data_IF_780150629365
#
_entry.id   IF_780150629365
#
_cell.length_a   1.000
_cell.length_b   1.000
_cell.length_c   1.000
_cell.angle_alpha   90.00
_cell.angle_beta   90.00
_cell.angle_gamma   90.00
#
_symmetry.space_group_name_H-M   'P 1'
#
loop_
_entity.id
_entity.type
_entity.pdbx_description
1 polymer ?
#
# COMPACT_ATOMS: atom_id res chain seq x y z
N UNK A 1 -4.22 -18.28 -4.42
CA UNK A 1 -3.73 -17.58 -4.68
C UNK A 1 -2.52 -16.49 -3.52
N UNK A 2 -2.01 -16.21 -3.34
CA UNK A 2 -1.91 -15.25 -2.41
C UNK A 2 -1.43 -13.72 -2.28
N UNK A 3 -1.91 -13.60 -3.37
CA UNK A 3 -1.94 -12.39 -3.31
C UNK A 3 -3.19 -11.27 -2.93
N UNK A 4 -2.85 -10.17 -3.09
CA UNK A 4 -3.51 -8.87 -2.45
C UNK A 4 -3.62 -8.03 -3.43
N UNK A 5 -4.80 -7.19 -3.07
CA UNK A 5 -4.99 -6.07 -3.68
C UNK A 5 -4.81 -4.74 -2.63
N UNK A 6 -3.95 -3.85 -2.70
CA UNK A 6 -3.36 -2.53 -2.39
C UNK A 6 -3.98 -1.34 -2.89
N UNK A 7 -3.50 -0.21 -1.95
CA UNK A 7 -3.78 1.12 -2.84
C UNK A 7 -4.66 1.79 -2.56
N UNK A 8 -4.85 2.53 -3.82
CA UNK A 8 -5.87 3.61 -3.63
C UNK A 8 -7.53 2.76 -3.41
N UNK A 9 -7.78 1.47 -3.89
CA UNK A 9 -8.98 0.67 -3.73
C UNK A 9 -9.35 0.08 -2.68
N UNK A 10 -8.04 -0.49 -1.94
CA UNK A 10 -8.22 -0.77 -0.35
C UNK A 10 -8.44 0.47 0.28
N UNK A 11 -8.10 1.60 0.21
CA UNK A 11 -8.52 2.79 1.11
C UNK A 11 -9.76 3.09 0.96
N UNK A 12 -10.49 3.15 -0.33
CA UNK A 12 -11.68 3.31 -0.18
C UNK A 12 -13.03 2.49 0.29
N UNK A 13 -12.26 0.75 0.58
CA UNK A 13 -12.81 -0.41 0.80
C UNK A 13 -12.73 -0.25 2.72
N UNK A 14 -12.29 0.85 3.22
CA UNK A 14 -12.20 0.95 5.13
C UNK A 14 -12.48 2.21 5.00
N UNK A 15 -12.69 3.48 4.34
CA UNK A 15 -13.17 4.79 4.23
C UNK A 15 -14.63 5.27 3.54
N UNK A 16 -15.06 6.56 3.70
CA UNK A 16 -15.80 7.27 3.50
C UNK A 16 -15.58 8.07 2.42
N UNK A 17 -14.59 8.00 2.29
CA UNK A 17 -13.57 9.07 1.41
C UNK A 17 -14.52 9.17 -0.05
N UNK A 18 -14.60 9.98 -1.01
CA UNK A 18 -15.28 9.79 -2.53
C UNK A 18 -13.86 10.59 -3.06
N UNK A 19 -13.56 9.54 -3.45
CA UNK A 19 -12.60 9.93 -4.65
C UNK A 19 -12.37 8.56 -6.07
N UNK A 20 -12.14 8.86 -7.21
CA UNK A 20 -12.00 7.81 -8.04
C UNK A 20 -10.65 6.69 -8.26
N UNK A 21 -10.88 6.13 -7.53
CA UNK A 21 -9.42 5.05 -7.93
C UNK A 21 -8.79 4.49 -9.41
N UNK A 22 -7.33 4.91 -9.41
CA UNK A 22 -7.04 5.27 -10.86
C UNK A 22 -6.60 3.93 -10.78
N UNK A 23 -6.05 3.21 -10.27
CA UNK A 23 -5.16 1.78 -10.58
C UNK A 23 -6.00 1.06 -9.54
N UNK A 24 -5.60 -0.55 -10.19
CA UNK A 24 -5.85 -1.79 -9.13
C UNK A 24 -4.37 -1.94 -9.33
N UNK A 25 -3.97 -2.34 -7.81
CA UNK A 25 -2.66 -2.58 -6.96
C UNK A 25 -2.82 -4.25 -6.98
N UNK A 26 -2.75 -4.94 -7.63
CA UNK A 26 -2.51 -6.25 -7.16
C UNK A 26 -0.92 -6.80 -6.56
N UNK A 27 -0.77 -7.04 -5.74
CA UNK A 27 0.58 -7.44 -4.87
C UNK A 27 0.68 -8.90 -5.06
N UNK A 28 1.83 -9.65 -5.43
CA UNK A 28 1.89 -11.41 -5.30
C UNK A 28 3.11 -11.70 -4.90
N UNK A 29 3.69 -12.92 -4.28
CA UNK A 29 5.09 -12.96 -4.12
C UNK A 29 5.32 -13.60 -5.97
N UNK A 30 6.61 -13.66 -5.83
CA UNK A 30 7.73 -14.20 -7.18
C UNK A 30 7.09 -15.71 -7.79
N UNK A 31 6.77 -16.34 -6.61
CA UNK A 31 6.44 -17.71 -7.14
C UNK A 31 5.34 -17.42 -8.10
N UNK A 32 4.21 -16.93 -7.72
CA UNK A 32 2.79 -16.78 -8.21
C UNK A 32 2.96 -15.43 -9.67
N UNK A 33 4.09 -14.51 -10.08
CA UNK A 33 4.09 -14.12 -11.23
C UNK A 33 3.25 -14.45 -12.12
N UNK A 34 4.00 -15.86 -12.52
CA UNK A 34 3.01 -15.86 -14.62
C UNK A 34 2.11 -16.24 -14.59
N UNK A 35 1.29 -17.26 -12.80
CA UNK A 35 -0.25 -17.24 -12.42
C UNK A 35 -0.89 -16.34 -12.26
N UNK A 36 -0.62 -15.00 -12.20
CA UNK A 36 -1.21 -13.80 -11.97
C UNK A 36 -1.36 -13.11 -13.38
N UNK A 37 0.05 -12.94 -14.09
CA UNK A 37 0.29 -12.10 -15.30
C UNK A 37 -0.62 -13.26 -16.46
N UNK A 38 -0.92 -14.47 -16.69
CA UNK A 38 -1.75 -15.05 -17.55
C UNK A 38 -3.05 -15.05 -16.91
N UNK A 39 -3.31 -14.87 -15.39
CA UNK A 39 -5.30 -15.20 -15.39
C UNK A 39 -5.65 -13.38 -15.71
N UNK A 40 -4.30 -12.64 -15.82
CA UNK A 40 -5.02 -11.06 -16.04
C UNK A 40 -5.65 -11.29 -17.61
N UNK A 41 -4.45 -11.95 -18.05
CA UNK A 41 -4.42 -11.88 -19.83
C UNK A 41 -5.25 -12.68 -20.30
N UNK A 42 -5.88 -14.08 -20.04
CA UNK A 42 -6.54 -14.73 -20.06
C UNK A 42 -8.11 -15.03 -19.73
N UNK A 43 -8.34 -14.30 -18.47
CA UNK A 43 -9.41 -14.21 -17.81
C UNK A 43 -9.72 -12.72 -17.86
N UNK A 44 -9.27 -11.75 -17.49
CA UNK A 44 -10.08 -10.80 -17.19
C UNK A 44 -9.31 -9.40 -18.92
N UNK A 45 -9.10 -10.27 -19.94
CA UNK A 45 -8.99 -9.12 -21.06
C UNK A 45 -7.88 -7.93 -20.54
N UNK A 46 -6.93 -7.83 -19.64
CA UNK A 46 -6.11 -7.14 -19.71
C UNK A 46 -4.80 -7.46 -21.12
N UNK A 47 -4.24 -6.17 -21.24
CA UNK A 47 -2.60 -6.60 -22.05
C UNK A 47 -1.77 -5.90 -21.47
N UNK A 48 -0.52 -6.43 -21.19
CA UNK A 48 0.43 -5.67 -20.71
C UNK A 48 1.15 -4.61 -21.27
N UNK A 49 1.27 -3.67 -21.10
CA UNK A 49 1.86 -2.41 -21.76
C UNK A 49 3.08 -2.67 -21.37
N UNK A 50 3.74 -2.63 -19.96
CA UNK A 50 5.11 -2.67 -19.32
C UNK A 50 4.99 -3.35 -18.42
N UNK A 51 6.68 -3.70 -18.34
CA UNK A 51 7.31 -4.36 -17.49
C UNK A 51 8.50 -3.57 -17.08
N UNK A 52 8.99 -3.16 -15.58
CA UNK A 52 10.29 -2.78 -14.77
C UNK A 52 10.58 -3.62 -13.90
N UNK A 53 11.80 -3.65 -13.79
CA UNK A 53 12.46 -4.47 -12.37
C UNK A 53 12.66 -2.93 -11.94
N UNK A 54 12.19 -3.21 -10.12
CA UNK A 54 11.96 -2.39 -9.04
C UNK A 54 13.72 -1.45 -9.29
N UNK A 55 13.49 -0.51 -9.32
CA UNK A 55 14.59 0.49 -8.91
C UNK A 55 15.07 0.99 -7.29
N UNK A 56 13.66 0.54 -6.70
CA UNK A 56 14.00 0.47 -4.69
C UNK A 56 15.00 -0.65 -4.46
N UNK A 57 16.51 -0.05 -4.96
CA UNK A 57 17.36 -0.77 -4.19
C UNK A 57 17.01 -0.75 -2.54
N UNK A 58 17.19 -2.23 -2.00
CA UNK A 58 17.05 -3.22 -0.67
C UNK A 58 16.14 -2.76 0.06
N UNK A 59 14.96 -1.68 -0.30
CA UNK A 59 14.22 -1.28 1.12
C UNK A 59 12.77 -1.86 0.70
N UNK A 60 12.14 -2.13 -0.48
CA UNK A 60 10.64 -2.23 -0.88
C UNK A 60 10.20 -3.47 -1.12
N UNK A 61 10.62 -4.59 -0.57
CA UNK A 61 10.44 -5.61 -0.79
C UNK A 61 10.19 -6.26 -2.66
N UNK A 62 9.88 -5.25 -3.43
CA UNK A 62 9.42 -5.00 -4.51
C UNK A 62 10.34 -5.48 -5.28
N UNK A 63 9.77 -7.05 -6.59
CA UNK A 63 11.02 -7.00 -7.20
C UNK A 63 10.97 -6.71 -8.98
N UNK A 64 9.50 -6.27 -9.25
CA UNK A 64 9.09 -6.36 -10.65
C UNK A 64 7.74 -5.36 -10.41
N UNK A 65 7.24 -4.93 -11.57
CA UNK A 65 5.99 -4.20 -11.55
C UNK A 65 5.58 -4.36 -13.46
N UNK A 66 4.66 -5.13 -13.22
CA UNK A 66 3.85 -5.19 -14.58
C UNK A 66 2.65 -4.48 -14.46
N UNK A 67 2.60 -3.00 -15.48
CA UNK A 67 1.74 -2.57 -15.82
C UNK A 67 0.63 -3.56 -16.77
N UNK A 68 -0.72 -3.19 -16.89
CA UNK A 68 -1.78 -3.97 -17.45
C UNK A 68 -2.75 -2.71 -17.79
N UNK A 69 -3.33 -2.73 -18.72
CA UNK A 69 -4.53 -1.86 -19.43
C UNK A 69 -5.50 -3.18 -19.78
N UNK A 70 -6.98 -2.83 -19.76
CA UNK A 70 -7.90 -2.77 -20.85
C UNK A 70 -8.33 -1.39 -21.47
N UNK A 71 -10.07 -1.80 -21.44
CA UNK A 71 -10.85 -1.03 -22.44
C UNK A 71 -11.44 0.41 -21.52
N UNK A 72 -11.10 -0.19 -20.39
CA UNK A 72 -12.07 0.45 -18.94
C UNK A 72 -10.65 0.60 -17.81
N UNK A 73 -9.97 -0.16 -17.48
CA UNK A 73 -9.14 0.25 -16.08
C UNK A 73 -8.34 -0.20 -16.01
N UNK A 74 -6.87 0.08 -15.55
CA UNK A 74 -5.51 0.15 -15.21
C UNK A 74 -4.97 -0.86 -14.02
N UNK A 75 -3.94 -1.93 -14.47
CA UNK A 75 -3.92 -2.60 -12.81
C UNK A 75 -2.28 -2.87 -13.18
N UNK A 76 -1.29 -2.66 -12.04
CA UNK A 76 -0.25 -2.80 -11.60
C UNK A 76 -0.23 -4.46 -11.24
N UNK A 77 0.63 -5.16 -11.81
CA UNK A 77 0.67 -6.80 -10.97
C UNK A 77 2.39 -6.00 -10.00
N UNK A 78 2.19 -6.25 -8.70
CA UNK A 78 3.79 -5.80 -8.59
C UNK A 78 3.62 -7.02 -7.80
N UNK A 79 5.09 -7.72 -8.01
CA UNK A 79 5.58 -8.79 -7.52
C UNK A 79 6.56 -8.52 -6.68
N UNK A 80 6.85 -8.95 -5.49
CA UNK A 80 7.51 -9.08 -4.26
C UNK A 80 8.54 -10.84 -4.15
N UNK A 81 9.46 -10.37 -3.64
CA UNK A 81 10.43 -11.70 -3.10
C UNK A 81 10.19 -11.97 -2.06
N UNK A 82 9.19 -11.79 -1.11
CA UNK A 82 8.75 -12.42 0.31
C UNK A 82 7.36 -13.32 -0.68
N UNK A 83 7.34 -14.46 0.43
CA UNK A 83 6.20 -15.04 0.18
C UNK A 83 4.89 -14.39 0.64
N UNK A 84 4.98 -13.65 1.50
CA UNK A 84 3.75 -12.81 2.10
C UNK A 84 4.24 -11.73 1.52
N UNK A 85 2.85 -10.82 0.45
CA UNK A 85 2.99 -9.70 -0.14
C UNK A 85 2.69 -8.36 0.70
N UNK A 86 2.08 -8.79 1.87
CA UNK A 86 1.97 -7.54 3.16
C UNK A 86 2.91 -6.81 3.19
N UNK A 87 4.17 -7.65 3.70
CA UNK A 87 5.47 -7.06 3.78
C UNK A 87 5.86 -5.63 2.80
N UNK A 88 5.23 -5.81 1.97
CA UNK A 88 5.48 -4.63 1.03
C UNK A 88 4.85 -3.28 1.17
N UNK A 89 3.43 -3.67 1.47
CA UNK A 89 2.56 -2.51 1.96
C UNK A 89 2.88 -2.12 2.86
N UNK A 90 3.18 -2.94 4.15
CA UNK A 90 3.59 -2.26 5.28
C UNK A 90 4.85 -1.45 5.14
N UNK A 91 5.55 -1.17 4.26
CA UNK A 91 6.45 -0.83 3.49
C UNK A 91 6.40 0.72 2.88
N UNK A 92 4.82 0.47 2.69
CA UNK A 92 4.32 2.22 1.91
C UNK A 92 4.95 3.64 2.37
N UNK A 93 4.80 4.49 1.90
CA UNK A 93 5.57 5.90 2.42
C UNK A 93 4.52 6.64 2.98
N UNK A 94 3.30 6.14 3.37
CA UNK A 94 2.11 6.35 4.82
C UNK A 94 1.10 5.76 5.55
N UNK A 95 0.85 5.63 6.68
CA UNK A 95 0.18 4.15 7.16
C UNK A 95 -1.38 4.40 6.62
N UNK A 96 -1.84 5.39 6.01
CA UNK A 96 -3.45 5.50 5.34
C UNK A 96 -3.18 4.41 4.36
N UNK A 97 -2.43 3.80 3.68
CA UNK A 97 -2.17 2.94 2.63
C UNK A 97 -1.61 1.91 2.90
N UNK A 98 -1.89 1.46 3.56
CA UNK A 98 -1.26 0.47 4.05
C UNK A 98 -2.67 -0.95 4.76
N UNK A 99 -3.33 -0.54 3.63
CA UNK A 99 -5.04 -1.39 3.74
C UNK A 99 -4.37 -2.47 2.73
N UNK A 100 -4.82 -3.29 3.02
CA UNK A 100 -5.27 -4.57 2.17
C UNK A 100 -6.50 -5.27 2.06
N UNK A 101 -6.92 -5.78 1.00
CA UNK A 101 -7.65 -6.82 0.49
C UNK A 101 -7.22 -8.25 0.22
N UNK A 102 -7.74 -9.49 1.01
CA UNK A 102 -7.25 -10.96 0.57
C UNK A 102 -7.97 -11.57 0.70
N UNK A 103 -7.88 -13.11 -0.01
CA UNK A 103 -9.19 -14.15 0.20
C UNK A 103 -9.06 -14.32 1.43
N UNK A 104 -8.64 -13.70 2.70
CA UNK A 104 -9.37 -13.88 3.66
C UNK A 104 -10.35 -12.86 4.45
N UNK A 105 -10.14 -11.44 3.74
CA UNK A 105 -11.07 -10.19 4.08
C UNK A 105 -10.30 -8.85 4.03
N UNK A 106 -10.76 -7.79 4.42
CA UNK A 106 -10.35 -6.78 4.40
C UNK A 106 -9.23 -6.45 5.74
N UNK A 107 -7.72 -6.14 5.80
CA UNK A 107 -7.15 -5.62 6.33
C UNK A 107 -6.77 -4.09 6.77
N UNK A 108 -6.63 -3.75 7.93
CA UNK A 108 -6.62 -2.18 8.15
C UNK A 108 -5.60 -1.83 8.98
N UNK A 109 -4.47 -1.76 8.69
CA UNK A 109 -2.86 -1.49 9.67
C UNK A 109 -3.19 -0.66 11.21
N UNK A 110 -4.08 0.46 10.60
CA UNK A 110 -3.77 1.81 11.32
C UNK A 110 -5.86 1.99 11.34
N UNK A 111 -6.88 1.36 11.94
CA UNK A 111 -8.35 1.53 11.73
C UNK A 111 -8.33 3.09 12.54
N UNK A 112 -7.95 3.68 13.43
CA UNK A 112 -7.95 4.99 14.06
C UNK A 112 -7.24 5.90 13.68
N UNK A 113 -6.74 5.74 13.19
CA UNK A 113 -5.81 6.74 11.98
C UNK A 113 -6.97 6.88 10.69
N UNK A 114 -6.85 5.76 10.05
CA UNK A 114 -7.56 6.01 8.85
C UNK A 114 -8.70 5.90 8.73
N UNK A 115 -9.55 5.62 9.46
CA UNK A 115 -10.73 6.34 9.81
C UNK A 115 -11.59 7.14 9.99
N UNK A 116 -10.29 7.99 10.56
CA UNK A 116 -10.35 9.51 10.64
C UNK A 116 -9.86 10.36 10.26
N UNK A 117 -9.40 9.70 8.69
CA UNK A 117 -8.46 10.16 7.53
C UNK A 117 -7.12 10.98 7.92
N UNK A 118 -6.20 10.61 8.96
CA UNK A 118 -5.22 10.41 9.26
C UNK A 118 -4.20 9.66 8.82
N UNK A 119 -3.21 10.34 8.70
CA UNK A 119 -1.94 8.98 8.54
C UNK A 119 -0.41 10.04 8.88
N UNK A 120 0.25 8.87 9.24
CA UNK A 120 1.78 9.31 9.43
C UNK A 120 2.61 8.61 8.38
N UNK A 121 3.35 9.75 7.86
CA UNK A 121 4.95 9.43 6.94
C UNK A 121 5.58 8.58 7.52
N UNK A 122 5.79 7.85 6.62
CA UNK A 122 7.07 6.93 6.65
C UNK A 122 8.45 7.46 6.73
N UNK A 123 9.04 8.43 7.65
CA UNK A 123 10.11 9.35 7.55
C UNK A 123 11.09 8.55 7.23
N UNK A 124 11.06 7.16 7.10
CA UNK A 124 12.35 6.84 6.12
C UNK A 124 12.67 6.55 5.00
N UNK A 125 11.39 6.64 4.52
CA UNK A 125 11.51 6.74 2.69
C UNK A 125 11.74 8.96 2.76
N UNK A 126 11.66 9.56 3.61
CA UNK A 126 11.57 10.73 3.52
C UNK A 126 12.88 10.94 3.16
N UNK A 127 13.57 10.02 3.79
CA UNK A 127 15.46 10.54 4.60
C UNK A 127 16.13 9.34 2.99
N UNK A 128 15.68 9.23 1.97
CA UNK A 128 16.29 8.50 1.08
C UNK A 128 16.49 9.24 -0.16
N UNK A 129 17.03 8.54 -0.92
CA UNK A 129 17.32 9.46 -1.89
C UNK A 129 15.93 10.11 -2.77
N UNK A 130 17.09 11.64 -3.34
CA UNK A 130 15.75 12.84 -3.87
C UNK A 130 14.83 12.35 -4.67
N UNK A 131 15.05 11.29 -5.78
CA UNK A 131 13.90 11.10 -6.46
C UNK A 131 12.77 9.75 -5.84
N UNK A 132 12.97 9.35 -4.55
CA UNK A 132 12.15 8.43 -4.02
C UNK A 132 11.46 9.67 -2.90
N UNK A 133 12.12 10.50 -2.62
CA UNK A 133 11.24 11.36 -1.48
C UNK A 133 10.70 12.67 -2.18
N UNK A 134 10.82 12.53 -3.80
CA UNK A 134 9.73 13.40 -4.39
C UNK A 134 9.10 12.38 -5.03
N UNK A 135 8.76 11.23 -5.31
CA UNK A 135 7.87 10.85 -5.44
C UNK A 135 6.82 10.34 -4.44
N UNK A 136 7.48 10.32 -3.27
CA UNK A 136 6.85 10.14 -1.38
C UNK A 136 5.91 11.71 -1.44
N UNK A 137 6.35 12.77 -1.67
CA UNK A 137 5.63 14.10 -2.10
C UNK A 137 4.60 14.14 -2.63
N UNK A 138 4.89 14.13 -3.86
CA UNK A 138 3.72 13.99 -4.79
C UNK A 138 2.46 12.97 -4.22
N UNK A 139 2.72 11.50 -4.04
CA UNK A 139 2.05 10.00 -2.82
C UNK A 139 1.07 11.04 -1.77
N UNK A 140 1.74 12.26 -1.15
CA UNK A 140 1.42 12.82 -0.08
C UNK A 140 0.68 13.96 -0.08
N UNK A 141 0.57 14.05 -1.52
CA UNK A 141 -0.13 15.70 -2.11
C UNK A 141 -1.66 15.24 -2.52
N UNK A 142 -1.42 13.68 -3.73
CA UNK A 142 -2.47 13.40 -3.94
C UNK A 142 -3.22 12.97 -3.39
N UNK A 143 -3.22 12.17 -1.32
CA UNK A 143 -4.00 11.88 -0.78
C UNK A 143 -3.95 13.04 0.21
N UNK A 144 -3.94 14.55 0.19
CA UNK A 144 -4.02 15.18 0.82
C UNK A 144 -5.32 16.18 0.15
N UNK A 145 -5.21 16.01 -1.51
CA UNK A 145 -6.65 15.95 -2.08
C UNK A 145 -7.52 15.58 -1.95
N UNK A 146 -7.39 14.04 -1.52
CA UNK A 146 -8.64 13.39 -1.21
C UNK A 146 -9.10 13.24 0.39
N UNK A 147 -8.38 14.41 1.56
CA UNK A 147 -9.20 14.95 2.29
C UNK A 147 -8.43 14.09 3.41
N UNK A 148 -7.07 13.66 2.57
CA UNK A 148 -6.00 12.65 4.64
C UNK A 148 -5.23 13.98 4.59
N UNK A 149 -5.53 13.88 6.18
CA UNK A 149 -4.44 14.97 7.00
C UNK A 149 -3.36 14.08 7.29
N UNK A 150 -2.58 14.84 7.25
CA UNK A 150 -0.83 13.65 7.72
C UNK A 150 -0.42 14.74 9.21
N UNK A 151 -0.37 13.56 10.03
CA UNK A 151 0.42 14.11 11.16
C UNK A 151 1.33 13.20 11.88
N UNK A 152 1.84 13.84 12.54
CA UNK A 152 3.48 12.90 13.30
C UNK A 152 3.28 13.18 14.79
N UNK A 153 2.63 13.47 15.27
CA UNK A 153 2.37 13.82 17.05
C UNK A 153 1.15 12.92 17.43
N UNK A 154 1.33 12.02 18.06
CA UNK A 154 0.36 10.66 18.33
C UNK A 154 -0.74 11.04 19.15
N UNK A 155 -0.32 12.00 19.78
CA UNK A 155 -1.26 13.00 21.20
C UNK A 155 -2.56 13.72 20.20
N UNK A 156 -2.25 13.96 19.03
CA UNK A 156 -3.36 14.32 18.26
C UNK A 156 -4.42 13.29 17.45
N UNK A 157 -4.21 11.90 18.06
CA UNK A 157 -4.93 10.90 17.11
C UNK A 157 -6.50 10.63 17.73
N UNK A 158 -7.40 10.46 17.45
CA UNK A 158 -8.80 10.51 18.12
C UNK A 158 -8.73 8.85 18.96
N UNK A 159 -9.37 9.21 20.43
CA UNK A 159 -9.19 8.00 21.12
C UNK A 159 -7.84 7.90 22.02
N UNK A 160 -7.12 8.76 21.54
CA UNK A 160 -5.46 8.15 22.02
C UNK A 160 -5.31 9.51 23.38
N UNK A 161 -5.96 8.64 24.56
CA UNK A 161 -5.70 10.12 25.44
C UNK A 161 -4.25 9.85 25.63
N UNK A 162 -3.42 8.52 26.13
CA UNK A 162 -2.18 8.56 26.47
C UNK A 162 -1.72 7.25 25.23
N UNK A 163 -0.59 7.85 24.87
CA UNK A 163 -0.05 6.89 23.37
C UNK A 163 0.81 6.05 24.28
N UNK A 164 0.80 4.49 24.48
CA UNK A 164 1.76 3.97 24.67
C UNK A 164 3.20 3.35 24.02
N UNK A 165 4.15 4.25 23.74
CA UNK A 165 5.08 4.27 22.28
C UNK A 165 5.42 2.26 23.09
N UNK A 166 5.81 1.69 21.44
CA UNK A 166 5.51 -0.13 21.45
C UNK A 166 4.71 -0.59 22.14
N UNK A 167 3.92 -0.03 22.56
CA UNK A 167 2.67 -0.91 23.24
C UNK A 167 0.88 -1.11 22.44
N UNK A 168 0.68 0.10 22.31
CA UNK A 168 -0.24 0.40 21.36
C UNK A 168 -0.58 -0.23 19.77
N UNK A 169 -1.31 -1.26 19.74
CA UNK A 169 -0.82 -1.42 18.26
C UNK A 169 -0.71 -0.67 17.05
N UNK A 170 -1.37 0.78 17.46
CA UNK A 170 -1.56 1.43 16.09
C UNK A 170 0.17 2.42 16.77
N UNK A 171 0.71 2.38 17.36
CA UNK A 171 1.84 3.01 17.29
C UNK A 171 3.14 2.42 16.29
N UNK A 172 3.78 3.41 15.71
CA UNK A 172 4.71 3.19 14.27
C UNK A 172 5.75 2.82 15.01
N UNK A 173 6.14 2.18 16.02
CA UNK A 173 7.41 1.96 16.67
C UNK A 173 7.10 0.76 17.35
N UNK A 174 5.91 -0.06 17.56
CA UNK A 174 5.49 -1.40 17.45
C UNK A 174 5.97 -2.23 16.50
N UNK A 175 7.38 -3.05 16.67
CA UNK A 175 7.64 -4.39 16.41
C UNK A 175 6.10 -4.97 15.83
N UNK A 176 5.73 -5.33 14.32
CA UNK A 176 4.71 -5.94 14.05
C UNK A 176 5.33 -7.20 13.28
N UNK A 177 4.74 -8.93 13.74
CA UNK A 177 5.13 -9.85 13.13
C UNK A 177 4.08 -9.64 11.71
N UNK A 178 5.21 -10.22 10.27
CA UNK A 178 3.71 -10.76 9.09
C UNK A 178 4.09 -12.14 9.16
N UNK A 179 4.72 -12.74 10.21
CA UNK A 179 3.76 -14.72 10.40
C UNK A 179 2.60 -14.57 11.22
N UNK A 180 2.22 -13.48 11.42
CA UNK A 180 0.76 -13.95 12.24
C UNK A 180 -0.53 -14.82 11.41
#
# INVERSE_FOLDING_TARGET
TRGLISGSIALLMVTDLEFEPGDIDLYVPLSQEDTAIRLCIQELDFVQTESRDSLYDNSSSVKTVHWLENSSRRMNIIVVENENPAVAVFRFHSTVVMNFLCSRGLYCAYPSLTLYHLSIPNSGLMMSDAEVAQKCRDCFEKYRERGIRFERDPRTFPGHGIHACFVDAECTSTIRSTED
#
